data_IF_634517423366
#
_entry.id   IF_634517423366
#
_cell.length_a   1.000
_cell.length_b   1.000
_cell.length_c   1.000
_cell.angle_alpha   90.00
_cell.angle_beta   90.00
_cell.angle_gamma   90.00
#
_symmetry.space_group_name_H-M   'P 1'
#
loop_
_entity.id
_entity.type
_entity.pdbx_description
1 polymer ?
#
# COMPACT_ATOMS: atom_id res chain seq x y z
N UNK A 1 17.98 32.81 -4.04
CA UNK A 1 18.60 32.50 -2.91
C UNK A 1 19.01 31.15 -3.53
N UNK A 2 20.01 30.04 -4.56
CA UNK A 2 19.92 29.01 -4.55
C UNK A 2 20.78 28.03 -4.05
N UNK A 3 20.70 28.02 -2.73
CA UNK A 3 21.19 27.67 -1.05
C UNK A 3 20.45 26.93 -0.71
N UNK A 4 19.85 25.72 -1.28
CA UNK A 4 19.00 24.77 -0.34
C UNK A 4 18.88 23.41 -0.71
N UNK A 5 19.87 23.40 -1.59
CA UNK A 5 19.88 21.79 -2.41
C UNK A 5 21.20 20.89 -2.06
N UNK A 6 22.00 21.95 -0.61
CA UNK A 6 22.75 21.45 -0.18
C UNK A 6 22.65 20.88 1.13
N UNK A 7 21.89 19.76 1.68
CA UNK A 7 22.21 19.29 2.93
C UNK A 7 21.34 18.09 2.92
N UNK A 8 22.09 17.03 3.20
CA UNK A 8 21.73 15.33 3.63
C UNK A 8 20.70 14.55 2.77
N UNK A 9 20.69 13.58 3.39
CA UNK A 9 22.00 12.55 2.76
C UNK A 9 22.34 11.20 2.55
N UNK A 10 23.40 10.59 1.85
CA UNK A 10 23.77 9.52 1.80
C UNK A 10 23.24 8.23 2.31
N UNK A 11 22.13 7.95 2.46
CA UNK A 11 21.01 7.01 2.92
C UNK A 11 20.56 5.75 2.43
N UNK A 12 20.88 6.07 0.98
CA UNK A 12 20.18 5.15 0.33
C UNK A 12 21.37 4.12 -0.39
N UNK A 13 22.66 3.59 -0.13
CA UNK A 13 23.40 3.25 -1.26
C UNK A 13 24.04 2.18 -0.40
N UNK A 14 23.25 1.07 0.29
CA UNK A 14 23.53 -0.21 0.45
C UNK A 14 22.58 -1.31 0.76
N UNK A 15 21.80 -0.85 0.28
CA UNK A 15 20.45 -2.01 0.61
C UNK A 15 20.02 -2.54 -0.78
N UNK A 16 20.09 -1.81 -1.41
CA UNK A 16 19.73 -1.92 -3.46
C UNK A 16 20.98 -2.77 -3.95
N UNK A 17 21.59 -3.22 -3.52
CA UNK A 17 22.97 -3.92 -4.15
C UNK A 17 22.78 -5.45 -3.90
N UNK A 18 21.69 -6.10 -3.00
CA UNK A 18 21.52 -7.13 -2.86
C UNK A 18 20.25 -8.22 -3.81
N UNK A 19 19.93 -7.30 -4.90
CA UNK A 19 19.11 -8.02 -6.20
C UNK A 19 19.96 -8.79 -7.00
N UNK A 20 21.01 -9.23 -6.66
CA UNK A 20 22.11 -9.74 -7.62
C UNK A 20 22.59 -10.89 -7.23
N UNK A 21 22.76 -11.46 -5.71
CA UNK A 21 23.48 -12.53 -5.37
C UNK A 21 22.69 -14.09 -5.17
N UNK A 22 23.08 -15.13 -5.83
CA UNK A 22 22.14 -16.15 -5.94
C UNK A 22 21.45 -16.54 -4.32
N UNK A 23 20.24 -16.78 -4.74
CA UNK A 23 19.31 -16.80 -3.43
C UNK A 23 18.91 -18.07 -2.42
N UNK A 24 19.10 -17.72 -1.32
CA UNK A 24 19.38 -18.71 -0.44
C UNK A 24 18.05 -19.66 -0.27
N UNK A 25 17.92 -21.09 -0.22
CA UNK A 25 16.58 -21.57 -0.33
C UNK A 25 15.40 -21.02 0.85
N UNK A 26 15.51 -19.57 1.52
CA UNK A 26 14.99 -19.17 2.00
C UNK A 26 14.43 -17.83 1.92
N UNK A 27 13.11 -17.38 1.80
CA UNK A 27 12.69 -15.96 0.68
C UNK A 27 13.00 -15.09 1.81
N UNK A 28 13.94 -13.78 1.46
CA UNK A 28 14.11 -12.69 2.00
C UNK A 28 12.58 -12.35 3.14
N UNK A 29 12.90 -11.52 4.29
CA UNK A 29 12.08 -11.74 5.18
C UNK A 29 10.55 -10.66 4.13
N UNK A 30 11.28 -9.50 3.67
CA UNK A 30 10.61 -8.91 2.54
C UNK A 30 9.43 -9.51 1.80
N UNK A 31 9.66 -10.47 1.05
CA UNK A 31 8.73 -11.41 0.43
C UNK A 31 7.94 -12.17 0.94
N UNK A 32 8.36 -12.79 1.44
CA UNK A 32 7.41 -13.70 3.02
C UNK A 32 6.23 -12.90 3.43
N UNK A 33 6.52 -11.38 3.85
CA UNK A 33 5.92 -10.11 4.44
C UNK A 33 4.99 -9.64 3.44
N UNK A 34 5.13 -9.64 2.23
CA UNK A 34 4.52 -9.21 1.04
C UNK A 34 3.76 -10.37 0.44
N UNK A 35 3.94 -11.63 0.78
CA UNK A 35 2.92 -13.07 0.47
C UNK A 35 1.95 -12.81 1.59
N UNK A 36 2.37 -12.41 2.80
CA UNK A 36 1.38 -12.30 3.89
C UNK A 36 0.60 -11.10 3.90
N UNK A 37 0.86 -10.03 3.33
CA UNK A 37 -0.45 -9.07 2.90
C UNK A 37 -1.25 -9.31 1.78
N UNK A 38 -0.93 -10.03 1.11
CA UNK A 38 -0.76 -10.30 -0.38
C UNK A 38 -2.13 -11.76 -0.12
N UNK A 39 -1.81 -12.12 0.94
CA UNK A 39 -2.86 -13.36 1.37
C UNK A 39 -3.93 -12.92 2.11
N UNK A 40 -4.03 -11.73 3.32
CA UNK A 40 -4.64 -10.89 3.69
C UNK A 40 -5.82 -10.18 2.86
N UNK A 41 -4.85 -9.51 1.65
CA UNK A 41 -5.81 -8.53 1.20
C UNK A 41 -6.56 -10.17 0.37
N UNK A 42 -6.11 -11.06 -0.07
CA UNK A 42 -7.51 -12.32 -1.16
C UNK A 42 -8.44 -12.37 -0.14
N UNK A 43 -8.24 -12.60 0.79
CA UNK A 43 -9.71 -12.58 1.99
C UNK A 43 -10.72 -11.43 1.75
N UNK A 44 -10.35 -10.07 1.69
CA UNK A 44 -11.31 -9.13 1.93
C UNK A 44 -12.06 -9.41 0.66
N UNK A 45 -13.36 -8.85 0.85
CA UNK A 45 -14.14 -8.47 0.27
C UNK A 45 -14.19 -7.94 -1.00
N UNK A 46 -14.50 -8.49 -2.51
CA UNK A 46 -14.83 -7.64 -3.80
C UNK A 46 -14.39 -6.06 -3.55
N UNK A 47 -15.81 -5.69 -2.90
CA UNK A 47 -15.52 -4.04 -3.44
C UNK A 47 -14.59 -3.01 -2.71
N UNK A 48 -14.37 -4.39 -0.59
CA UNK A 48 -13.26 -3.47 -0.47
C UNK A 48 -11.95 -3.72 -0.96
N UNK A 49 -11.12 -4.57 -1.94
CA UNK A 49 -10.26 -5.03 -2.77
C UNK A 49 -9.98 -3.98 -3.60
N UNK A 50 -11.46 -3.40 -4.58
CA UNK A 50 -11.43 -2.37 -5.60
C UNK A 50 -10.91 -0.69 -4.83
N UNK A 51 -11.50 -0.63 -3.70
CA UNK A 51 -11.07 0.32 -3.06
C UNK A 51 -9.73 0.80 -3.15
N UNK A 52 -8.98 -0.58 -2.38
CA UNK A 52 -7.70 -0.50 -1.94
C UNK A 52 -6.81 -0.19 -2.99
N UNK A 53 -7.21 -1.00 -4.17
CA UNK A 53 -6.57 -0.60 -5.51
C UNK A 53 -6.51 0.25 -5.69
N UNK A 54 -7.78 1.59 -5.99
CA UNK A 54 -7.76 2.67 -6.13
C UNK A 54 -6.55 3.49 -5.39
N UNK A 55 -7.06 3.41 -4.64
CA UNK A 55 -6.14 4.17 -3.26
C UNK A 55 -4.75 4.25 -3.23
N UNK A 56 -3.57 3.01 -3.64
CA UNK A 56 -2.54 2.48 -4.02
C UNK A 56 -2.53 2.59 -5.12
N UNK A 57 -3.25 3.01 -6.40
CA UNK A 57 -2.41 3.30 -7.58
C UNK A 57 -2.76 5.28 -7.65
N UNK A 58 -3.82 6.11 -7.04
CA UNK A 58 -3.91 7.21 -6.71
C UNK A 58 -2.96 8.12 -5.84
N UNK A 59 -2.08 7.17 -4.75
CA UNK A 59 -1.05 7.66 -3.95
C UNK A 59 -0.92 8.73 -2.99
N UNK A 60 -2.67 9.34 -2.95
CA UNK A 60 -2.61 10.45 -1.74
C UNK A 60 -3.75 10.29 -0.95
N UNK A 61 -4.32 8.63 -1.27
CA UNK A 61 -5.48 8.34 0.05
C UNK A 61 -6.75 9.15 -0.01
N UNK A 62 -6.71 10.20 -0.82
CA UNK A 62 -8.02 10.86 -1.06
C UNK A 62 -9.27 10.56 -1.29
N UNK A 63 -10.24 9.81 -0.13
CA UNK A 63 -10.97 9.12 -0.13
C UNK A 63 -12.37 9.84 -0.98
N UNK A 64 -12.26 11.30 -1.26
CA UNK A 64 -13.55 11.59 -2.27
C UNK A 64 -12.81 11.16 -3.32
N UNK A 65 -11.38 11.13 -3.83
CA UNK A 65 -11.52 10.70 -5.19
C UNK A 65 -11.51 8.95 -5.48
N UNK A 66 -11.21 8.36 -4.54
CA UNK A 66 -11.24 6.87 -4.41
C UNK A 66 -12.74 6.64 -4.59
N UNK A 67 -13.48 7.24 -3.50
CA UNK A 67 -14.79 6.95 -4.06
C UNK A 67 -15.73 7.58 -5.46
N UNK A 68 -14.82 8.30 -5.59
CA UNK A 68 -15.38 8.88 -7.26
C UNK A 68 -14.93 8.10 -8.43
N UNK A 69 -14.21 7.34 -8.18
CA UNK A 69 -13.42 6.73 -9.01
C UNK A 69 -14.21 5.13 -9.10
N UNK A 70 -14.78 4.72 -7.90
CA UNK A 70 -15.71 4.08 -8.32
C UNK A 70 -17.30 4.09 -8.02
N UNK A 71 -17.79 4.81 -8.14
CA UNK A 71 -19.11 5.28 -8.11
C UNK A 71 -20.22 4.38 -8.42
N UNK A 72 -20.95 3.70 -7.89
CA UNK A 72 -21.81 2.80 -7.53
C UNK A 72 -21.68 1.76 -7.48
N UNK A 73 -20.16 1.47 -7.20
CA UNK A 73 -19.60 -0.20 -7.16
C UNK A 73 -19.09 -0.28 -5.75
N UNK A 74 -18.68 0.74 -5.32
CA UNK A 74 -18.00 0.68 -3.74
C UNK A 74 -18.30 1.90 -3.12
N UNK A 75 -18.30 1.98 -1.54
CA UNK A 75 -18.17 3.30 -1.05
C UNK A 75 -17.35 3.29 0.03
N UNK A 76 -16.91 4.08 1.26
CA UNK A 76 -16.26 4.21 2.34
C UNK A 76 -16.47 3.21 2.89
N UNK A 77 -18.21 2.92 3.54
CA UNK A 77 -18.29 2.04 4.38
C UNK A 77 -17.65 0.07 4.00
N UNK A 78 -17.39 -0.10 2.95
CA UNK A 78 -16.64 -0.90 2.47
C UNK A 78 -15.14 -1.45 2.73
N UNK A 79 -14.70 0.04 3.28
CA UNK A 79 -13.59 -0.41 3.78
C UNK A 79 -13.48 -1.04 5.29
N UNK A 80 -14.64 -1.34 5.75
CA UNK A 80 -14.19 -1.76 7.45
C UNK A 80 -13.93 -3.02 7.89
N UNK A 81 -13.95 -3.96 6.67
CA UNK A 81 -13.10 -5.22 6.34
C UNK A 81 -11.33 -5.09 6.41
N UNK A 82 -11.32 -4.04 6.06
CA UNK A 82 -9.68 -3.37 6.25
C UNK A 82 -8.82 -3.13 7.05
N UNK A 83 -10.06 -1.88 7.50
CA UNK A 83 -9.50 -1.46 8.74
C UNK A 83 -9.84 -2.49 9.88
N UNK A 84 -10.94 -3.22 10.24
CA UNK A 84 -10.30 -4.03 11.12
C UNK A 84 -9.81 -5.18 11.00
N UNK A 85 -8.98 -5.64 9.91
CA UNK A 85 -7.83 -6.44 9.89
C UNK A 85 -6.03 -5.33 9.62
N UNK A 86 -6.69 -3.98 9.85
CA UNK A 86 -5.57 -2.88 10.27
C UNK A 86 -4.70 -2.90 8.89
N UNK A 87 -5.38 -3.59 7.74
CA UNK A 87 -4.51 -3.09 6.25
C UNK A 87 -4.50 -1.81 6.14
N UNK A 88 -5.40 -0.90 6.50
CA UNK A 88 -5.59 0.13 6.50
C UNK A 88 -6.10 1.29 7.66
N UNK A 89 -5.64 2.50 7.65
CA UNK A 89 -6.36 3.30 8.96
C UNK A 89 -7.03 4.52 8.09
N UNK A 90 -8.21 4.70 8.72
CA UNK A 90 -8.72 5.71 8.14
C UNK A 90 -8.38 7.27 9.09
N UNK A 91 -7.71 8.64 8.38
CA UNK A 91 -7.68 9.84 9.17
C UNK A 91 -9.34 10.17 9.48
N UNK A 92 -9.38 10.75 10.78
CA UNK A 92 -10.86 11.59 11.28
C UNK A 92 -10.66 12.84 10.92
N UNK A 93 -9.50 13.36 10.19
CA UNK A 93 -9.39 14.58 9.98
C UNK A 93 -9.90 15.23 8.79
N UNK A 94 -9.10 15.03 7.46
CA UNK A 94 -9.05 15.13 6.30
C UNK A 94 -9.43 13.67 5.88
N UNK A 95 -10.38 13.19 5.01
CA UNK A 95 -10.89 11.83 4.93
C UNK A 95 -9.94 11.08 3.78
N UNK A 96 -8.69 10.64 4.58
CA UNK A 96 -8.01 10.04 3.88
C UNK A 96 -7.77 8.43 4.20
N UNK A 97 -7.29 7.85 3.44
CA UNK A 97 -6.66 6.09 3.46
C UNK A 97 -5.21 6.03 3.67
N UNK A 98 -4.89 5.71 4.88
CA UNK A 98 -3.33 5.12 4.89
C UNK A 98 -2.75 3.28 5.03
N UNK A 99 -2.00 3.31 4.18
CA UNK A 99 -1.71 2.09 4.15
C UNK A 99 -0.54 2.14 5.18
N UNK A 100 -0.95 1.83 6.57
CA UNK A 100 0.15 1.64 7.59
C UNK A 100 1.30 0.71 7.62
N UNK A 101 1.59 -0.42 6.09
CA UNK A 101 2.68 -0.15 5.56
C UNK A 101 2.88 -0.10 4.67
N UNK A 102 3.75 0.05 3.57
CA UNK A 102 4.13 0.38 2.11
C UNK A 102 3.63 -0.99 1.51
N UNK A 103 3.99 -1.34 2.05
CA UNK A 103 4.30 -3.22 1.34
C UNK A 103 2.86 -3.58 1.50
N UNK A 104 1.68 -3.39 1.68
CA UNK A 104 -0.22 -3.82 1.93
C UNK A 104 -0.44 -2.94 0.25
N UNK A 105 0.38 -1.54 -0.09
CA UNK A 105 -0.20 -0.65 -1.20
C UNK A 105 0.47 -1.63 -2.08
N UNK A 106 1.83 -2.43 -1.95
CA UNK A 106 2.18 -3.45 -2.85
C UNK A 106 1.71 -4.33 -3.06
N UNK A 107 1.08 -5.16 -2.57
CA UNK A 107 0.65 -6.67 -2.22
C UNK A 107 -1.14 -6.02 -2.88
N UNK A 108 -1.86 -5.43 -2.41
CA UNK A 108 -3.09 -4.74 -3.36
C UNK A 108 -2.85 -4.54 -4.92
N UNK A 109 -1.81 -3.92 -5.18
CA UNK A 109 -1.10 -3.90 -6.54
C UNK A 109 -1.50 -5.32 -7.43
N UNK A 110 -0.05 -6.24 -6.52
CA UNK A 110 0.21 -7.43 -7.27
C UNK A 110 -0.94 -8.53 -7.28
N UNK A 111 -1.87 -8.16 -6.40
CA UNK A 111 -3.32 -9.24 -6.59
C UNK A 111 -3.97 -8.52 -8.15
N UNK A 112 -4.23 -7.48 -8.23
CA UNK A 112 -4.71 -6.85 -9.67
C UNK A 112 -3.80 -7.87 -10.88
N UNK A 113 -2.81 -7.97 -10.73
CA UNK A 113 -2.17 -8.40 -11.81
C UNK A 113 -2.44 -10.24 -12.12
#
# INVERSE_FOLDING_TARGET
NPLALAELPAALDTDQRAARAALPSVLPLGERLHKLFADRVAHLPAPTRELLLVAALDGTGDLATVEAALAGRAGVDDLGPAERDRLVHLSTGPRRLAFPHPLVGSAVVAQAT
#
